data_IF_114028587654
#
_entry.id   IF_114028587654
#
_cell.length_a   1.000
_cell.length_b   1.000
_cell.length_c   1.000
_cell.angle_alpha   90.00
_cell.angle_beta   90.00
_cell.angle_gamma   90.00
#
_symmetry.space_group_name_H-M   'P 1'
#
loop_
_entity.id
_entity.type
_entity.pdbx_description
1 polymer ?
#
# COMPACT_ATOMS: atom_id res chain seq x y z
N UNK A 1 -40.67 -103.98 -139.35
CA UNK A 1 -41.68 -103.69 -138.30
C UNK A 1 -40.83 -103.79 -137.27
N UNK A 2 -41.31 -102.77 -136.12
CA UNK A 2 -40.55 -102.78 -135.05
C UNK A 2 -40.64 -104.33 -134.25
N UNK A 3 -39.91 -104.47 -133.00
CA UNK A 3 -39.12 -103.21 -132.26
C UNK A 3 -37.58 -104.02 -131.46
N UNK A 4 -37.15 -103.78 -131.39
CA UNK A 4 -35.53 -103.82 -130.38
C UNK A 4 -35.02 -103.12 -129.37
N UNK A 5 -35.03 -103.72 -128.01
CA UNK A 5 -35.36 -103.58 -127.06
C UNK A 5 -33.37 -103.91 -126.35
N UNK A 6 -33.05 -102.84 -126.13
CA UNK A 6 -31.52 -102.19 -124.85
C UNK A 6 -30.63 -103.28 -125.38
N UNK A 7 -29.31 -103.10 -124.03
CA UNK A 7 -28.70 -102.68 -123.01
C UNK A 7 -28.64 -101.62 -122.83
N UNK A 8 -28.86 -100.96 -121.34
CA UNK A 8 -27.67 -99.73 -121.12
C UNK A 8 -26.48 -100.47 -120.72
N UNK A 9 -25.40 -99.85 -120.81
CA UNK A 9 -23.83 -100.09 -121.11
C UNK A 9 -24.14 -99.82 -119.32
N UNK A 10 -23.48 -101.18 -118.75
CA UNK A 10 -22.93 -101.14 -117.42
C UNK A 10 -21.92 -100.37 -117.14
N UNK A 11 -21.71 -98.66 -116.84
CA UNK A 11 -20.33 -98.04 -116.05
C UNK A 11 -20.40 -99.00 -114.84
N UNK A 12 -18.81 -100.00 -114.93
CA UNK A 12 -18.63 -101.00 -113.57
C UNK A 12 -18.58 -99.95 -112.89
N UNK A 13 -18.73 -100.30 -111.15
CA UNK A 13 -18.69 -99.54 -109.89
C UNK A 13 -16.99 -99.28 -109.56
N UNK A 14 -15.93 -100.06 -110.36
CA UNK A 14 -14.81 -99.40 -110.95
C UNK A 14 -14.47 -98.44 -111.32
N UNK A 15 -15.29 -97.71 -112.01
CA UNK A 15 -14.99 -96.16 -112.67
C UNK A 15 -15.65 -95.42 -111.82
N UNK A 16 -16.37 -95.54 -111.01
CA UNK A 16 -17.09 -94.38 -110.10
C UNK A 16 -16.13 -94.34 -109.00
N UNK A 17 -15.80 -95.60 -109.22
CA UNK A 17 -14.62 -95.45 -107.58
C UNK A 17 -12.89 -94.69 -108.05
N UNK A 18 -12.34 -95.34 -109.16
CA UNK A 18 -11.59 -94.26 -109.61
C UNK A 18 -12.14 -93.16 -109.40
N UNK A 19 -12.87 -92.62 -110.44
CA UNK A 19 -13.26 -91.30 -109.78
C UNK A 19 -13.51 -90.50 -108.70
N UNK A 20 -13.89 -90.63 -107.51
CA UNK A 20 -14.16 -90.29 -106.69
C UNK A 20 -12.95 -91.11 -105.99
N UNK A 21 -12.20 -91.91 -105.71
CA UNK A 21 -10.97 -91.71 -105.37
C UNK A 21 -10.20 -90.77 -105.58
N UNK A 22 -9.81 -90.13 -107.05
CA UNK A 22 -9.19 -89.18 -107.57
C UNK A 22 -9.79 -87.99 -107.45
N UNK A 23 -11.02 -87.93 -107.19
CA UNK A 23 -10.98 -86.01 -107.04
C UNK A 23 -11.87 -86.28 -105.07
N UNK A 24 -11.33 -87.03 -104.14
CA UNK A 24 -11.69 -87.49 -102.72
C UNK A 24 -10.98 -86.01 -102.59
N UNK A 25 -9.61 -86.22 -102.74
CA UNK A 25 -8.41 -85.38 -101.85
C UNK A 25 -9.15 -83.96 -102.21
N UNK A 26 -9.96 -83.41 -103.70
CA UNK A 26 -9.85 -82.11 -103.93
C UNK A 26 -11.59 -81.28 -103.23
N UNK A 27 -12.18 -82.67 -102.90
CA UNK A 27 -13.63 -82.61 -102.57
C UNK A 27 -13.20 -82.59 -100.66
N UNK A 28 -12.30 -83.29 -100.38
CA UNK A 28 -12.33 -82.87 -98.42
C UNK A 28 -11.23 -81.78 -98.34
N UNK A 29 -10.84 -80.89 -98.96
CA UNK A 29 -9.96 -79.71 -99.09
C UNK A 29 -11.35 -78.58 -99.15
N UNK A 30 -11.91 -78.50 -99.84
CA UNK A 30 -13.22 -77.87 -100.28
C UNK A 30 -13.85 -77.64 -98.88
N UNK A 31 -14.46 -78.98 -98.49
CA UNK A 31 -15.51 -78.74 -97.66
C UNK A 31 -15.12 -78.73 -96.29
N UNK A 32 -13.71 -78.97 -95.78
CA UNK A 32 -12.96 -78.55 -94.72
C UNK A 32 -12.59 -77.39 -94.02
N UNK A 33 -12.45 -77.24 -92.76
CA UNK A 33 -11.81 -76.06 -92.36
C UNK A 33 -10.69 -76.15 -92.91
N UNK A 34 -10.02 -74.87 -93.64
CA UNK A 34 -8.78 -74.81 -94.56
C UNK A 34 -6.96 -75.08 -93.56
N UNK A 35 -7.09 -75.77 -92.35
CA UNK A 35 -6.02 -75.74 -91.39
C UNK A 35 -6.33 -77.60 -91.20
N UNK A 36 -5.41 -78.19 -91.43
CA UNK A 36 -4.95 -79.57 -90.77
C UNK A 36 -5.15 -79.66 -89.35
N UNK A 37 -5.67 -80.77 -89.10
CA UNK A 37 -6.31 -81.27 -86.92
C UNK A 37 -5.10 -80.91 -86.53
N UNK A 38 -4.09 -81.12 -86.79
CA UNK A 38 -2.53 -81.27 -85.76
C UNK A 38 -2.38 -79.62 -85.69
N UNK A 39 -2.47 -78.75 -86.43
CA UNK A 39 -2.24 -77.57 -86.40
C UNK A 39 -3.46 -76.50 -85.43
N UNK A 40 -4.51 -77.17 -85.46
CA UNK A 40 -5.26 -77.06 -84.45
C UNK A 40 -4.88 -77.12 -82.92
N UNK A 41 -4.38 -78.37 -83.19
CA UNK A 41 -4.11 -78.94 -81.68
C UNK A 41 -2.61 -78.10 -81.31
N UNK A 42 -2.15 -77.89 -82.17
CA UNK A 42 -0.60 -77.09 -81.90
C UNK A 42 -1.10 -75.53 -81.32
N UNK A 43 -1.76 -75.06 -81.94
CA UNK A 43 -2.33 -73.42 -81.57
C UNK A 43 -3.37 -73.41 -80.22
N UNK A 44 -4.32 -74.51 -80.09
CA UNK A 44 -4.91 -74.48 -78.82
C UNK A 44 -3.60 -75.39 -77.38
N UNK A 45 -2.36 -75.61 -77.77
CA UNK A 45 -1.42 -76.23 -77.16
C UNK A 45 -0.30 -74.53 -76.69
N UNK A 46 -0.64 -73.66 -77.81
CA UNK A 46 0.04 -72.56 -77.74
C UNK A 46 -0.42 -71.83 -76.56
N UNK A 47 -1.87 -71.28 -76.66
CA UNK A 47 -3.11 -71.10 -76.28
C UNK A 47 -3.19 -70.90 -74.68
N UNK A 48 -3.00 -72.58 -74.31
CA UNK A 48 -3.15 -73.19 -72.93
C UNK A 48 -1.61 -73.17 -72.28
N UNK A 49 -0.58 -72.65 -73.28
CA UNK A 49 0.60 -72.57 -72.12
C UNK A 49 0.73 -70.60 -72.06
N UNK A 50 0.44 -70.08 -72.88
CA UNK A 50 0.04 -68.50 -72.68
C UNK A 50 -0.71 -68.77 -71.55
N UNK A 51 -1.85 -68.95 -71.38
CA UNK A 51 -2.89 -68.92 -70.12
C UNK A 51 -2.16 -69.36 -69.09
N UNK A 52 -1.75 -70.79 -69.32
CA UNK A 52 -0.30 -70.88 -68.05
C UNK A 52 0.48 -70.21 -67.33
N UNK A 53 1.09 -69.21 -68.69
CA UNK A 53 2.06 -68.22 -68.49
C UNK A 53 1.45 -66.80 -67.80
N UNK A 54 0.71 -66.57 -68.26
CA UNK A 54 -0.04 -65.50 -67.90
C UNK A 54 -0.96 -65.56 -66.18
N UNK A 55 -1.45 -67.13 -65.72
CA UNK A 55 -1.75 -67.29 -64.76
C UNK A 55 -0.71 -67.41 -63.72
N UNK A 56 0.47 -68.05 -64.39
CA UNK A 56 1.89 -68.40 -63.20
C UNK A 56 2.35 -66.21 -63.13
N UNK A 57 2.42 -65.55 -63.95
CA UNK A 57 2.48 -64.01 -63.82
C UNK A 57 1.59 -63.56 -63.28
N UNK A 58 0.28 -63.67 -62.90
CA UNK A 58 -0.77 -62.87 -62.07
C UNK A 58 -0.15 -64.20 -60.54
N UNK A 59 -0.53 -65.32 -60.47
CA UNK A 59 -0.02 -65.99 -59.50
C UNK A 59 1.35 -65.05 -58.30
N UNK A 60 2.78 -64.93 -59.51
CA UNK A 60 3.65 -64.01 -58.88
C UNK A 60 3.69 -62.65 -58.52
N UNK A 61 2.80 -62.05 -59.66
CA UNK A 61 2.12 -60.02 -59.12
C UNK A 61 1.42 -60.50 -57.69
N UNK A 62 0.67 -61.44 -57.57
CA UNK A 62 0.14 -61.19 -56.83
C UNK A 62 0.75 -61.78 -55.12
N UNK A 63 1.80 -62.66 -55.45
CA UNK A 63 2.70 -62.99 -53.78
C UNK A 63 3.37 -61.75 -53.90
N UNK A 64 3.81 -61.14 -55.20
CA UNK A 64 4.82 -59.74 -54.68
C UNK A 64 4.03 -58.90 -53.99
N UNK A 65 2.76 -58.76 -54.15
CA UNK A 65 1.64 -57.74 -53.53
C UNK A 65 1.67 -58.08 -51.99
N UNK A 66 1.50 -59.49 -51.83
CA UNK A 66 1.05 -59.51 -49.96
C UNK A 66 2.73 -59.51 -49.83
N UNK A 67 3.84 -59.86 -50.17
CA UNK A 67 5.16 -59.75 -49.30
C UNK A 67 5.10 -57.94 -49.21
N UNK A 68 4.61 -57.64 -50.32
CA UNK A 68 4.87 -55.76 -49.60
C UNK A 68 3.79 -55.23 -48.94
N UNK A 69 2.57 -56.07 -48.77
CA UNK A 69 1.95 -55.61 -47.98
C UNK A 69 1.97 -56.31 -46.37
N UNK A 70 2.72 -57.35 -46.43
CA UNK A 70 3.68 -58.04 -45.05
C UNK A 70 4.27 -56.72 -44.66
N UNK A 71 5.52 -56.48 -45.61
CA UNK A 71 6.42 -55.39 -45.27
C UNK A 71 5.52 -54.10 -44.47
N UNK A 72 4.31 -53.86 -45.42
CA UNK A 72 3.91 -52.38 -45.14
C UNK A 72 3.61 -52.61 -43.68
N UNK A 73 2.35 -53.78 -43.36
CA UNK A 73 2.44 -54.31 -41.85
C UNK A 73 3.18 -54.04 -40.97
N UNK A 74 4.19 -54.74 -40.90
CA UNK A 74 5.52 -54.58 -40.02
C UNK A 74 5.96 -53.37 -40.09
N UNK A 75 5.65 -52.66 -41.19
CA UNK A 75 6.37 -51.21 -41.12
C UNK A 75 5.10 -50.41 -40.07
N UNK A 76 3.89 -50.80 -39.94
CA UNK A 76 2.62 -50.23 -39.09
C UNK A 76 2.86 -50.70 -37.66
N UNK A 77 3.00 -51.90 -37.25
CA UNK A 77 3.98 -52.57 -36.25
C UNK A 77 4.69 -51.57 -35.29
N UNK A 78 5.55 -51.28 -35.95
CA UNK A 78 6.66 -50.62 -35.29
C UNK A 78 6.52 -49.36 -35.43
N UNK A 79 5.32 -48.62 -35.83
CA UNK A 79 4.90 -47.00 -35.86
C UNK A 79 4.11 -47.45 -34.37
N UNK A 80 3.11 -48.10 -34.25
CA UNK A 80 2.25 -48.25 -33.20
C UNK A 80 3.60 -48.28 -31.94
N UNK A 81 3.98 -49.43 -31.83
CA UNK A 81 5.27 -49.60 -30.77
C UNK A 81 5.75 -48.37 -30.29
N UNK A 82 6.53 -46.94 -31.44
CA UNK A 82 6.97 -46.30 -30.73
C UNK A 82 6.08 -45.28 -30.35
N UNK A 83 4.11 -45.55 -31.16
CA UNK A 83 3.27 -44.38 -30.41
C UNK A 83 3.47 -44.71 -28.94
N UNK A 84 3.36 -46.16 -28.53
CA UNK A 84 2.86 -46.58 -27.37
C UNK A 84 3.83 -45.86 -26.39
N UNK A 85 5.16 -46.16 -26.54
CA UNK A 85 6.77 -45.54 -25.84
C UNK A 85 6.38 -44.31 -25.44
N UNK A 86 6.16 -43.65 -26.81
CA UNK A 86 5.78 -42.32 -26.36
C UNK A 86 4.78 -41.28 -25.39
N UNK A 87 3.39 -42.62 -25.50
CA UNK A 87 2.45 -42.40 -24.77
C UNK A 87 2.87 -42.39 -23.36
N UNK A 88 3.43 -43.75 -22.80
CA UNK A 88 4.51 -44.20 -21.93
C UNK A 88 5.24 -42.76 -21.30
N UNK A 89 5.76 -42.33 -22.13
CA UNK A 89 6.78 -41.35 -21.79
C UNK A 89 5.51 -39.80 -21.10
N UNK A 90 4.90 -39.77 -21.79
CA UNK A 90 4.08 -38.45 -21.86
C UNK A 90 3.44 -38.66 -20.38
N UNK A 91 2.83 -39.73 -19.97
CA UNK A 91 2.29 -40.20 -19.01
C UNK A 91 3.24 -40.18 -17.73
N UNK A 92 4.12 -40.64 -17.80
CA UNK A 92 5.57 -40.09 -16.48
C UNK A 92 5.72 -39.15 -16.50
N UNK A 93 5.62 -38.09 -17.62
CA UNK A 93 6.02 -36.29 -17.64
C UNK A 93 4.83 -35.86 -17.04
N UNK A 94 3.64 -36.21 -17.24
CA UNK A 94 2.31 -35.86 -16.53
C UNK A 94 2.39 -36.09 -15.14
N UNK A 95 2.59 -36.90 -14.75
CA UNK A 95 2.93 -37.82 -13.25
C UNK A 95 4.04 -36.81 -12.76
N UNK A 96 5.17 -36.32 -13.02
CA UNK A 96 6.31 -36.13 -12.44
C UNK A 96 5.98 -34.22 -12.26
N UNK A 97 5.37 -33.93 -13.49
CA UNK A 97 4.61 -32.49 -13.24
C UNK A 97 3.63 -32.03 -12.75
N UNK A 98 2.75 -33.01 -11.82
CA UNK A 98 1.80 -33.19 -11.45
C UNK A 98 2.40 -33.47 -9.82
N UNK A 99 3.02 -34.08 -9.51
CA UNK A 99 3.79 -34.23 -8.35
C UNK A 99 4.53 -32.98 -8.06
N UNK A 100 5.21 -32.54 -8.99
CA UNK A 100 6.22 -30.92 -8.55
C UNK A 100 5.09 -29.72 -8.33
N UNK A 101 4.01 -29.96 -9.01
CA UNK A 101 2.83 -28.86 -8.95
C UNK A 101 2.61 -28.79 -7.63
N UNK A 102 2.21 -30.28 -7.04
CA UNK A 102 1.73 -30.03 -5.61
C UNK A 102 2.67 -29.92 -4.61
N UNK A 103 4.03 -30.37 -4.53
CA UNK A 103 5.04 -29.92 -3.87
C UNK A 103 5.57 -28.75 -3.78
N UNK A 104 5.06 -27.96 -5.18
CA UNK A 104 5.30 -26.23 -5.21
C UNK A 104 4.26 -25.62 -4.17
N UNK A 105 2.73 -26.12 -4.58
CA UNK A 105 1.49 -25.39 -3.78
C UNK A 105 1.85 -25.87 -2.37
N UNK A 106 2.24 -27.30 -1.95
CA UNK A 106 2.43 -27.30 -0.21
C UNK A 106 3.67 -26.34 0.16
N UNK A 107 5.00 -26.09 -0.44
CA UNK A 107 5.72 -25.52 0.19
C UNK A 107 5.68 -24.06 0.11
N UNK A 108 4.31 -23.57 -0.94
CA UNK A 108 3.66 -21.76 -1.33
C UNK A 108 2.93 -21.92 0.16
N UNK A 109 2.25 -22.77 0.65
CA UNK A 109 0.71 -22.46 1.52
C UNK A 109 1.87 -22.71 2.61
N UNK A 110 2.94 -23.80 2.76
CA UNK A 110 3.66 -23.39 4.10
C UNK A 110 4.51 -21.97 4.16
N UNK A 111 4.64 -21.14 3.38
CA UNK A 111 5.39 -19.99 3.50
C UNK A 111 4.47 -19.22 3.69
N UNK A 112 3.08 -19.39 3.29
CA UNK A 112 2.38 -17.81 3.56
C UNK A 112 1.72 -17.93 4.90
N UNK A 113 1.55 -19.07 5.63
CA UNK A 113 1.13 -19.68 6.87
C UNK A 113 2.15 -19.05 7.64
N UNK A 114 3.70 -19.11 7.43
CA UNK A 114 4.62 -18.51 8.37
C UNK A 114 4.70 -17.10 8.19
N UNK A 115 4.20 -16.94 6.92
CA UNK A 115 4.57 -14.86 6.80
C UNK A 115 3.62 -14.67 7.64
N UNK A 116 2.02 -15.23 7.99
CA UNK A 116 1.11 -14.78 8.46
C UNK A 116 1.37 -14.89 9.71
N UNK A 117 1.82 -15.88 10.52
CA UNK A 117 1.95 -16.05 11.88
C UNK A 117 2.93 -14.88 12.14
N UNK A 118 4.14 -14.21 11.31
CA UNK A 118 5.20 -13.65 11.69
C UNK A 118 4.48 -12.08 11.87
N UNK A 119 3.32 -11.88 10.75
CA UNK A 119 2.89 -10.79 10.41
C UNK A 119 1.98 -10.38 11.87
N UNK A 120 0.77 -11.42 12.29
CA UNK A 120 0.56 -11.32 13.88
C UNK A 120 0.84 -11.10 14.74
N UNK A 121 2.26 -11.90 15.55
CA UNK A 121 3.41 -11.42 15.92
C UNK A 121 4.03 -10.07 15.98
N UNK A 122 3.89 -9.87 15.11
CA UNK A 122 4.97 -7.99 14.59
C UNK A 122 3.46 -7.52 15.70
N UNK A 123 2.23 -7.89 14.68
CA UNK A 123 1.08 -6.79 15.66
C UNK A 123 0.64 -6.86 16.53
N UNK A 124 0.86 -8.28 17.52
CA UNK A 124 0.92 -8.42 19.10
C UNK A 124 2.01 -7.09 19.32
N UNK A 125 3.09 -7.51 18.45
CA UNK A 125 4.44 -6.45 19.74
C UNK A 125 4.05 -5.21 19.55
N UNK A 126 3.53 -4.20 18.42
CA UNK A 126 3.22 -3.16 17.93
C UNK A 126 1.88 -2.66 18.86
N UNK A 127 0.98 -3.36 19.48
CA UNK A 127 0.16 -3.25 20.20
C UNK A 127 0.50 -2.99 21.12
N UNK A 128 1.05 -4.16 22.09
CA UNK A 128 1.71 -3.61 23.20
C UNK A 128 2.93 -2.67 23.44
N UNK A 129 3.51 -2.44 22.72
CA UNK A 129 4.20 -1.06 22.49
C UNK A 129 3.61 -0.45 21.87
N UNK A 130 2.40 0.31 22.14
CA UNK A 130 1.32 1.39 21.59
C UNK A 130 1.27 1.41 23.41
N UNK A 131 0.68 0.60 23.96
CA UNK A 131 -0.22 -0.01 25.04
C UNK A 131 0.31 1.01 26.29
N UNK A 132 2.09 0.59 26.10
CA UNK A 132 2.97 0.75 27.40
C UNK A 132 3.47 2.02 27.07
N UNK A 133 3.44 3.03 25.89
CA UNK A 133 3.48 4.54 25.54
C UNK A 133 2.46 4.98 25.93
N UNK A 134 1.08 4.50 25.39
CA UNK A 134 -0.13 5.52 26.17
C UNK A 134 0.14 5.30 27.81
N UNK A 135 0.06 4.38 28.36
CA UNK A 135 0.63 4.04 29.85
C UNK A 135 1.72 5.30 30.13
N UNK A 136 2.75 4.80 29.99
CA UNK A 136 3.96 5.88 30.19
C UNK A 136 3.62 7.56 29.57
N UNK A 137 2.26 8.02 28.83
CA UNK A 137 2.34 9.60 28.61
C UNK A 137 1.29 9.56 29.85
N UNK A 138 0.50 8.96 29.76
CA UNK A 138 -0.87 9.00 31.02
C UNK A 138 -0.25 9.90 32.45
N UNK A 139 0.69 9.08 33.20
CA UNK A 139 2.27 9.29 33.97
C UNK A 139 2.70 10.38 33.61
N UNK A 140 2.70 11.05 32.91
CA UNK A 140 2.95 12.24 32.49
C UNK A 140 2.62 13.31 32.80
N UNK A 141 1.14 13.09 32.47
CA UNK A 141 0.32 14.18 32.19
C UNK A 141 -0.17 14.11 33.58
N UNK A 142 -0.41 12.84 34.62
CA UNK A 142 -0.55 12.97 35.83
C UNK A 142 0.72 13.47 36.57
N UNK A 143 1.62 13.63 36.29
CA UNK A 143 2.47 14.07 36.86
C UNK A 143 2.61 15.81 36.69
N UNK A 144 2.17 16.26 35.23
CA UNK A 144 2.03 17.70 35.21
C UNK A 144 1.26 18.05 36.03
N UNK A 145 -0.21 17.22 35.88
CA UNK A 145 -1.17 18.01 36.56
C UNK A 145 -0.89 18.24 38.11
N UNK A 146 -0.45 17.38 38.71
CA UNK A 146 0.24 17.62 40.05
C UNK A 146 1.04 18.81 40.32
N UNK A 147 1.79 18.78 39.24
CA UNK A 147 3.09 20.13 39.05
C UNK A 147 2.25 21.11 39.50
N UNK A 148 1.35 21.19 38.30
CA UNK A 148 0.27 22.53 38.07
C UNK A 148 -0.02 22.72 39.09
N UNK A 149 -0.73 21.78 40.13
CA UNK A 149 -1.53 21.91 41.34
C UNK A 149 -0.57 22.42 42.51
N UNK A 150 0.62 21.70 42.35
CA UNK A 150 1.59 22.37 43.28
C UNK A 150 1.75 23.84 43.32
N UNK A 151 2.37 24.01 41.90
CA UNK A 151 2.95 25.45 41.73
C UNK A 151 1.77 26.45 42.04
N UNK A 152 0.69 26.26 41.49
CA UNK A 152 -0.72 27.56 41.97
C UNK A 152 -0.76 27.37 43.27
N UNK A 153 -0.89 26.09 44.02
CA UNK A 153 -0.68 26.56 45.56
C UNK A 153 0.60 27.17 46.12
N UNK A 154 1.58 27.14 45.75
CA UNK A 154 2.38 27.82 45.94
C UNK A 154 2.83 29.35 46.09
N UNK A 155 2.05 29.79 44.76
CA UNK A 155 2.03 31.07 44.04
C UNK A 155 0.62 32.00 44.97
N UNK A 156 -0.59 30.94 45.42
CA UNK A 156 -1.43 31.70 46.15
C UNK A 156 -0.74 31.91 47.51
N UNK A 157 -0.20 30.69 48.23
CA UNK A 157 0.68 31.13 49.68
C UNK A 157 1.39 32.13 49.73
N UNK A 158 2.09 32.35 48.64
CA UNK A 158 3.09 33.88 48.27
C UNK A 158 2.71 34.75 47.88
N UNK A 159 1.71 35.23 47.51
CA UNK A 159 0.95 36.03 47.55
C UNK A 159 0.15 36.30 48.69
N UNK A 160 -0.60 35.25 49.07
CA UNK A 160 -1.40 35.74 51.05
C UNK A 160 -0.11 36.39 51.58
N UNK A 161 1.18 35.74 51.74
CA UNK A 161 2.22 35.94 52.19
C UNK A 161 2.45 37.52 52.05
N UNK A 162 2.88 37.86 50.82
CA UNK A 162 3.10 39.34 50.31
C UNK A 162 2.20 40.35 50.83
N UNK A 163 0.56 40.10 50.47
CA UNK A 163 -0.60 40.92 51.10
C UNK A 163 -0.59 41.15 52.54
N UNK A 164 -0.30 39.92 53.15
CA UNK A 164 0.28 40.67 54.93
C UNK A 164 1.09 41.01 55.45
N UNK A 165 2.19 40.68 54.75
CA UNK A 165 3.11 41.94 54.45
C UNK A 165 3.16 43.41 54.28
N UNK A 166 2.45 43.85 53.43
CA UNK A 166 1.92 45.30 52.87
C UNK A 166 1.32 45.45 53.88
N UNK A 167 0.18 45.02 54.32
CA UNK A 167 -0.67 45.45 54.90
C UNK A 167 0.20 45.38 56.90
N UNK A 168 0.99 44.60 57.20
CA UNK A 168 1.68 44.87 58.34
C UNK A 168 2.92 46.35 58.25
N UNK A 169 3.57 46.42 56.86
CA UNK A 169 3.81 47.42 56.76
C UNK A 169 2.96 49.07 56.85
N UNK A 170 1.97 48.85 55.92
CA UNK A 170 1.42 49.65 56.31
C UNK A 170 0.28 50.12 57.68
N UNK A 171 -0.33 49.43 58.30
CA UNK A 171 -0.01 49.37 59.84
C UNK A 171 0.57 50.29 60.27
N UNK A 172 2.31 49.55 60.97
CA UNK A 172 2.97 50.36 60.59
C UNK A 172 3.57 52.14 60.66
N UNK A 173 3.15 51.84 59.29
CA UNK A 173 3.77 53.63 58.83
C UNK A 173 2.76 54.35 59.26
N UNK A 174 1.48 54.09 59.29
CA UNK A 174 0.02 54.58 59.94
C UNK A 174 0.43 54.89 61.31
N UNK A 175 0.78 53.76 62.67
CA UNK A 175 1.05 54.25 63.74
C UNK A 175 2.28 55.16 63.67
N UNK A 176 3.32 55.39 63.01
CA UNK A 176 4.47 56.13 62.96
C UNK A 176 3.75 57.80 62.41
N UNK A 177 3.04 57.59 61.31
CA UNK A 177 2.36 58.94 60.80
C UNK A 177 1.45 59.32 62.21
N UNK A 178 1.06 58.51 63.04
CA UNK A 178 0.26 59.37 63.96
C UNK A 178 1.06 60.04 65.09
N UNK A 179 1.99 58.87 65.75
CA UNK A 179 3.68 59.59 66.91
C UNK A 179 4.02 60.68 66.01
N UNK A 180 4.02 60.75 64.88
CA UNK A 180 4.59 61.87 64.52
C UNK A 180 3.80 63.28 64.10
N UNK A 181 2.44 63.32 64.24
CA UNK A 181 1.46 64.09 64.29
C UNK A 181 1.17 64.80 65.55
N UNK A 182 1.42 63.83 66.62
CA UNK A 182 0.72 63.75 67.89
C UNK A 182 2.62 64.36 68.71
N UNK A 183 3.99 64.39 67.90
CA UNK A 183 5.10 65.09 68.62
C UNK A 183 4.92 66.20 67.75
N UNK A 184 4.05 66.43 66.67
CA UNK A 184 4.11 68.03 66.13
C UNK A 184 3.17 68.97 66.73
N UNK A 185 2.17 68.02 67.65
CA UNK A 185 1.11 69.19 68.09
C UNK A 185 1.78 69.62 69.48
N UNK A 186 2.70 68.67 70.10
CA UNK A 186 3.08 68.86 71.55
C UNK A 186 4.29 69.89 71.14
N UNK A 187 4.73 69.87 69.50
CA UNK A 187 5.78 71.64 69.34
C UNK A 187 5.02 72.46 69.10
N UNK A 188 3.95 72.56 69.02
CA UNK A 188 3.02 73.83 68.16
C UNK A 188 2.32 74.28 69.96
N UNK A 189 2.05 73.44 71.11
CA UNK A 189 1.46 74.03 72.34
C UNK A 189 2.90 74.68 72.60
N UNK A 190 4.24 74.20 72.33
CA UNK A 190 5.15 74.54 73.19
C UNK A 190 5.79 75.93 72.42
N UNK A 191 5.06 76.39 71.00
CA UNK A 191 5.29 77.46 69.99
C UNK A 191 4.26 78.70 70.96
N UNK A 192 3.08 77.63 70.73
CA UNK A 192 1.93 78.70 71.07
C UNK A 192 2.12 79.58 73.23
N UNK A 193 2.74 78.72 73.81
CA UNK A 193 3.52 78.71 75.36
C UNK A 193 4.38 80.09 75.11
N UNK A 194 5.48 79.86 74.16
CA UNK A 194 5.98 81.00 73.80
C UNK A 194 5.33 82.30 72.99
N UNK A 195 5.01 82.17 72.35
CA UNK A 195 3.91 83.44 71.79
C UNK A 195 3.02 84.04 73.04
N UNK A 196 2.70 83.33 73.77
CA UNK A 196 1.92 83.73 75.35
C UNK A 196 2.92 84.71 76.35
N UNK A 197 3.97 84.01 76.21
CA UNK A 197 4.87 84.61 76.84
C UNK A 197 5.60 85.88 76.60
N UNK A 198 5.81 85.90 74.87
CA UNK A 198 6.47 86.87 74.00
C UNK A 198 5.03 88.15 74.37
N UNK A 199 4.19 87.99 74.21
CA UNK A 199 2.94 88.91 74.42
C UNK A 199 2.46 89.72 75.72
N UNK A 200 2.99 88.91 77.07
CA UNK A 200 3.30 89.33 78.55
C UNK A 200 4.51 90.21 78.66
N UNK A 201 5.68 89.74 78.04
CA UNK A 201 6.92 90.72 77.46
C UNK A 201 6.39 91.65 76.96
N UNK A 202 6.29 91.85 76.06
CA UNK A 202 5.33 93.12 75.28
C UNK A 202 4.85 94.01 75.64
N UNK A 203 3.42 93.43 76.38
CA UNK A 203 2.65 94.52 77.45
C UNK A 203 3.78 94.65 78.34
N UNK A 204 4.61 94.03 79.32
CA UNK A 204 5.67 94.86 80.52
C UNK A 204 5.95 95.72 79.76
N UNK A 205 6.96 95.61 78.32
CA UNK A 205 7.29 96.50 77.83
C UNK A 205 7.06 98.01 77.21
N UNK A 206 5.18 97.61 77.12
CA UNK A 206 4.59 98.80 76.48
C UNK A 206 4.43 99.69 77.65
N UNK A 207 4.06 98.92 79.34
CA UNK A 207 3.48 99.20 80.56
C UNK A 207 4.74 99.96 80.93
N UNK A 208 5.65 99.57 80.51
CA UNK A 208 7.61 100.50 80.99
C UNK A 208 7.20 101.91 80.10
N UNK A 209 7.06 101.24 78.63
CA UNK A 209 7.17 102.98 78.09
C UNK A 209 6.43 103.72 78.28
N UNK A 210 4.88 103.50 78.86
CA UNK A 210 3.78 104.26 79.21
C UNK A 210 4.36 104.97 80.66
N UNK A 211 4.85 104.52 81.44
CA UNK A 211 5.66 104.86 82.79
C UNK A 211 6.93 106.20 82.51
N UNK A 212 7.46 105.39 81.46
CA UNK A 212 8.63 106.17 81.32
C UNK A 212 7.85 107.85 80.42
N UNK A 213 7.36 107.47 79.58
CA UNK A 213 6.30 109.04 78.82
C UNK A 213 5.77 109.46 80.02
N UNK A 214 5.21 108.89 81.24
CA UNK A 214 4.22 109.51 82.07
C UNK A 214 5.63 110.47 83.33
N UNK A 215 6.22 109.67 83.29
CA UNK A 215 7.47 110.52 84.53
C UNK A 215 8.46 111.45 83.14
N UNK A 216 8.38 111.57 82.11
CA UNK A 216 9.68 112.61 81.24
C UNK A 216 8.38 113.21 80.69
N UNK A 217 6.99 113.22 80.71
CA UNK A 217 5.89 114.46 80.66
C UNK A 217 6.02 115.52 81.84
N UNK A 218 6.17 114.28 82.71
CA UNK A 218 6.06 115.21 84.19
C UNK A 218 6.94 115.83 84.54
N UNK A 219 8.64 115.55 84.29
CA UNK A 219 9.80 116.32 84.17
C UNK A 219 9.76 117.63 83.63
N UNK A 220 9.21 117.30 82.37
CA UNK A 220 9.22 118.39 81.16
C UNK A 220 8.11 119.38 81.73
N UNK A 221 7.01 119.10 81.97
CA UNK A 221 5.85 119.94 82.59
C UNK A 221 6.12 120.68 84.04
N UNK A 222 7.36 120.06 84.76
CA UNK A 222 7.86 120.46 85.74
C UNK A 222 9.02 121.36 85.54
N UNK A 223 9.80 121.36 84.56
CA UNK A 223 10.48 121.83 83.78
C UNK A 223 9.93 123.62 83.80
N UNK A 224 9.33 123.30 82.69
CA UNK A 224 8.32 124.24 82.42
C UNK A 224 7.98 125.46 82.88
N UNK A 225 7.74 124.82 84.27
CA UNK A 225 6.46 125.36 85.29
C UNK A 225 7.61 126.01 85.80
N UNK A 226 9.22 125.78 86.01
CA UNK A 226 9.54 126.13 87.03
C UNK A 226 11.09 127.15 86.12
N UNK A 227 10.99 127.29 84.77
CA UNK A 227 11.67 128.07 83.84
C UNK A 227 10.08 129.48 84.04
N UNK A 228 9.14 128.87 83.90
CA UNK A 228 7.92 130.18 84.08
C UNK A 228 7.95 131.03 85.07
N UNK A 229 8.22 130.53 86.52
CA UNK A 229 8.64 130.54 87.67
C UNK A 229 9.64 131.52 87.70
N UNK A 230 10.34 131.09 87.01
CA UNK A 230 11.88 131.96 87.70
C UNK A 230 11.93 133.33 86.54
N UNK A 231 11.30 133.07 85.40
CA UNK A 231 10.72 133.99 84.72
C UNK A 231 10.20 135.00 85.15
N UNK A 232 8.95 134.68 86.33
CA UNK A 232 7.63 135.89 87.21
C UNK A 232 8.64 136.50 88.10
N UNK A 233 9.58 135.41 88.99
CA UNK A 233 10.48 136.33 89.86
C UNK A 233 11.79 136.90 89.33
N UNK A 234 12.11 137.34 88.21
CA UNK A 234 13.09 138.19 87.82
C UNK A 234 12.16 139.60 87.54
N UNK A 235 12.45 140.72 88.18
CA UNK A 235 12.45 141.86 88.72
C UNK A 235 12.17 142.26 87.15
N UNK A 236 11.29 143.30 86.43
CA UNK A 236 11.42 144.00 85.19
C UNK A 236 12.20 145.28 85.99
N UNK A 237 13.69 145.20 84.88
CA UNK A 237 13.90 146.30 84.83
C UNK A 237 13.83 147.24 83.35
#
# INVERSE_FOLDING_TARGET
MSPDNRPLQEFSEQKIGEYIKKHLGEWLVEIGPTKPSVVYEIELRERMVRLEEELRHQRELIREGFERMDQRFGTVDKRFESVDKRFETMDKRFQAMQEQMDKRFEAMQEQIDKRFEAMDKRFEAMQEQMDKRFEAMDKRFEAMDKRFEAMQEHMDKRFDAMLQQMDNRFEAMQIQMDKRFEAVDKRFEVVDKRFETMDKRFDAMTKRIDRFMIWTTGIAVSATIAVTSILRLLPAN
#
